data_IF_767517076036
#
_entry.id   IF_767517076036
#
_cell.length_a   1.000
_cell.length_b   1.000
_cell.length_c   1.000
_cell.angle_alpha   90.00
_cell.angle_beta   90.00
_cell.angle_gamma   90.00
#
_symmetry.space_group_name_H-M   'P 1'
#
loop_
_entity.id
_entity.type
_entity.pdbx_description
1 polymer ?
#
# COMPACT_ATOMS: atom_id res chain seq x y z
N UNK A 1 -22.96 2.86 -29.25
CA UNK A 1 -23.01 4.43 -28.69
C UNK A 1 -22.58 4.25 -27.23
N UNK A 2 -21.72 5.14 -27.04
CA UNK A 2 -21.26 5.85 -25.48
C UNK A 2 -22.40 6.72 -24.97
N UNK A 3 -22.23 5.83 -23.59
CA UNK A 3 -23.36 6.98 -22.79
C UNK A 3 -22.76 8.29 -22.22
N UNK A 4 -23.79 9.35 -23.24
CA UNK A 4 -23.14 10.63 -22.88
C UNK A 4 -22.18 10.68 -21.39
N UNK A 5 -21.26 11.77 -21.34
CA UNK A 5 -20.73 11.87 -19.94
C UNK A 5 -22.22 12.58 -19.10
N UNK A 6 -22.54 14.14 -19.98
CA UNK A 6 -23.22 14.96 -19.31
C UNK A 6 -24.55 13.73 -18.50
N UNK A 7 -25.18 12.42 -18.82
CA UNK A 7 -26.58 12.03 -18.93
C UNK A 7 -25.88 10.75 -17.26
N UNK A 8 -24.41 10.44 -17.66
CA UNK A 8 -23.75 9.87 -16.55
C UNK A 8 -23.60 10.88 -15.08
N UNK A 9 -23.72 12.09 -15.22
CA UNK A 9 -23.54 13.21 -14.29
C UNK A 9 -24.78 13.71 -13.31
N UNK A 10 -25.78 13.65 -14.18
CA UNK A 10 -26.86 13.65 -14.32
C UNK A 10 -27.41 12.76 -13.07
N UNK A 11 -27.60 10.99 -13.54
CA UNK A 11 -27.43 10.39 -12.62
C UNK A 11 -26.83 9.85 -11.90
N UNK A 12 -25.90 10.45 -11.43
CA UNK A 12 -25.31 10.75 -10.27
C UNK A 12 -25.23 11.71 -9.22
N UNK A 13 -25.92 12.95 -9.81
CA UNK A 13 -26.20 13.89 -9.10
C UNK A 13 -27.83 13.61 -8.48
N UNK A 14 -28.63 12.73 -9.09
CA UNK A 14 -30.14 12.25 -8.70
C UNK A 14 -30.00 11.14 -7.20
N UNK A 15 -28.84 10.72 -7.55
CA UNK A 15 -28.44 9.79 -6.49
C UNK A 15 -28.07 9.68 -5.38
N UNK A 16 -27.24 11.43 -5.60
CA UNK A 16 -26.82 11.73 -4.42
C UNK A 16 -27.84 12.94 -3.59
N UNK A 17 -28.61 13.41 -4.88
CA UNK A 17 -29.95 13.98 -4.20
C UNK A 17 -30.77 13.21 -3.20
N UNK A 18 -30.93 11.97 -3.88
CA UNK A 18 -31.59 10.86 -3.29
C UNK A 18 -31.54 10.05 -2.11
N UNK A 19 -29.79 10.18 -1.75
CA UNK A 19 -29.50 9.86 -0.36
C UNK A 19 -29.27 10.97 0.48
N UNK A 20 -29.13 11.70 0.11
CA UNK A 20 -29.29 13.57 0.89
C UNK A 20 -30.48 13.28 1.51
N UNK A 21 -31.16 13.34 0.50
CA UNK A 21 -32.91 13.23 0.97
C UNK A 21 -33.23 11.84 2.30
N UNK A 22 -33.08 11.03 1.77
CA UNK A 22 -33.12 9.74 2.57
C UNK A 22 -32.06 9.57 3.90
N UNK A 23 -31.17 10.34 4.46
CA UNK A 23 -30.15 10.29 5.36
C UNK A 23 -31.14 11.54 6.22
N UNK A 24 -31.37 13.07 5.40
CA UNK A 24 -32.17 13.92 5.93
C UNK A 24 -33.15 13.31 6.63
N UNK A 25 -34.13 12.46 5.90
CA UNK A 25 -35.32 11.78 6.76
C UNK A 25 -34.93 11.46 7.93
N UNK A 26 -33.79 10.79 8.52
CA UNK A 26 -33.48 10.19 9.60
C UNK A 26 -32.88 10.89 10.38
N UNK A 27 -32.95 12.59 10.36
CA UNK A 27 -32.66 13.40 11.36
C UNK A 27 -33.88 14.19 12.47
N UNK A 28 -33.47 13.49 13.78
CA UNK A 28 -34.49 13.75 14.25
C UNK A 28 -34.37 15.27 14.77
N UNK A 29 -35.50 15.73 15.56
CA UNK A 29 -35.11 17.27 16.06
C UNK A 29 -34.57 17.12 17.75
N UNK A 30 -34.07 15.79 17.97
CA UNK A 30 -32.85 15.79 19.27
C UNK A 30 -31.91 15.90 18.29
N UNK A 31 -31.39 15.30 17.20
CA UNK A 31 -30.11 15.57 16.26
C UNK A 31 -29.59 17.24 15.60
N UNK A 32 -30.90 18.27 16.01
CA UNK A 32 -30.72 19.77 15.46
C UNK A 32 -30.91 20.32 16.89
N UNK A 33 -31.56 19.65 18.23
CA UNK A 33 -31.08 20.49 19.37
C UNK A 33 -29.67 21.08 19.84
N UNK A 34 -29.21 22.20 19.85
CA UNK A 34 -28.42 22.58 20.11
C UNK A 34 -28.14 22.04 21.59
N UNK A 35 -27.51 21.12 22.02
CA UNK A 35 -26.81 20.40 23.18
C UNK A 35 -26.56 21.67 23.74
N UNK A 36 -26.73 22.53 24.80
CA UNK A 36 -25.65 22.86 25.95
C UNK A 36 -23.86 22.71 25.86
N UNK A 37 -23.11 23.47 25.44
CA UNK A 37 -21.87 22.97 25.11
C UNK A 37 -21.54 22.48 26.23
N UNK A 38 -20.91 21.30 27.05
CA UNK A 38 -20.48 20.87 28.18
C UNK A 38 -19.68 22.10 29.01
N UNK A 39 -20.38 22.24 29.79
CA UNK A 39 -20.38 23.23 30.89
C UNK A 39 -19.12 23.04 31.92
N UNK A 40 -17.81 23.04 31.65
CA UNK A 40 -16.93 22.88 32.76
C UNK A 40 -15.59 22.07 32.11
N UNK A 41 -14.95 21.75 32.75
CA UNK A 41 -13.21 21.39 32.73
C UNK A 41 -12.66 20.76 31.96
N UNK A 42 -13.75 19.97 31.11
CA UNK A 42 -13.73 19.39 30.28
C UNK A 42 -13.35 19.59 28.96
N UNK A 43 -14.10 20.93 28.46
CA UNK A 43 -14.00 21.72 27.12
C UNK A 43 -12.15 22.02 27.23
N UNK A 44 -11.74 21.80 28.48
CA UNK A 44 -10.06 22.84 28.65
C UNK A 44 -9.21 21.08 28.09
N UNK A 45 -9.83 20.09 28.47
CA UNK A 45 -8.99 19.02 28.01
C UNK A 45 -9.27 18.59 27.08
N UNK A 46 -10.45 18.49 26.16
CA UNK A 46 -10.54 18.61 24.88
C UNK A 46 -9.63 19.42 24.01
N UNK A 47 -9.46 20.50 24.26
CA UNK A 47 -8.90 21.36 23.32
C UNK A 47 -7.01 21.20 23.52
N UNK A 48 -6.95 21.18 24.85
CA UNK A 48 -5.72 20.70 24.85
C UNK A 48 -5.09 19.26 24.04
N UNK A 49 -5.66 18.35 24.19
CA UNK A 49 -5.72 17.19 23.59
C UNK A 49 -5.92 17.51 22.08
N UNK A 50 -6.48 18.59 21.07
CA UNK A 50 -6.59 18.30 20.09
C UNK A 50 -5.46 18.95 19.82
N UNK A 51 -4.73 20.03 20.47
CA UNK A 51 -4.13 20.89 20.03
C UNK A 51 -2.44 20.24 20.50
N UNK A 52 -2.22 19.13 21.55
CA UNK A 52 -1.22 18.62 21.12
C UNK A 52 -1.43 17.31 20.40
N UNK A 53 -2.60 16.91 19.71
CA UNK A 53 -2.64 15.77 18.46
C UNK A 53 -2.32 16.87 16.70
N UNK A 54 -2.31 18.19 17.02
CA UNK A 54 -1.84 19.09 16.14
C UNK A 54 -0.39 19.37 16.14
N UNK A 55 -0.10 19.60 17.30
CA UNK A 55 1.80 19.98 17.29
C UNK A 55 2.53 18.46 17.14
N UNK A 56 1.92 17.35 17.29
CA UNK A 56 2.17 16.07 17.28
C UNK A 56 1.79 15.77 15.59
N UNK A 57 1.26 16.11 14.85
CA UNK A 57 0.94 16.07 13.32
C UNK A 57 2.24 16.79 12.79
N UNK A 58 2.35 17.92 12.94
CA UNK A 58 3.51 18.55 12.57
C UNK A 58 4.95 18.75 12.93
N UNK A 59 4.45 17.67 13.91
CA UNK A 59 6.24 17.18 14.11
C UNK A 59 6.63 16.22 13.35
N UNK A 60 5.72 15.17 12.89
CA UNK A 60 5.83 14.33 12.43
C UNK A 60 6.00 14.44 10.83
N UNK A 61 5.05 15.46 10.42
CA UNK A 61 5.58 16.15 9.25
C UNK A 61 6.62 16.71 8.50
N UNK A 62 7.56 17.43 9.64
CA UNK A 62 8.81 17.78 9.78
C UNK A 62 9.56 16.72 9.58
N UNK A 63 9.80 15.96 10.51
CA UNK A 63 10.17 14.46 10.52
C UNK A 63 10.26 13.98 9.11
N UNK A 64 9.00 13.61 8.64
CA UNK A 64 9.27 13.14 7.23
C UNK A 64 9.43 13.93 5.64
N UNK A 65 9.47 15.31 6.41
CA UNK A 65 10.27 16.12 5.24
C UNK A 65 11.51 16.14 5.53
N UNK A 66 11.96 16.03 6.73
CA UNK A 66 13.66 15.71 6.60
C UNK A 66 14.05 14.66 6.48
N UNK A 67 13.32 13.65 6.39
CA UNK A 67 13.39 12.60 5.59
C UNK A 67 13.71 12.04 4.73
N UNK A 68 12.68 13.02 3.87
CA UNK A 68 12.88 13.07 2.51
C UNK A 68 13.76 13.84 1.76
N UNK A 69 14.41 14.70 2.18
CA UNK A 69 15.13 15.66 2.18
C UNK A 69 16.75 15.26 2.29
N UNK A 70 16.77 14.24 3.25
CA UNK A 70 18.07 13.82 3.32
C UNK A 70 18.85 13.18 2.47
N UNK A 71 20.20 13.95 1.87
CA UNK A 71 20.67 12.68 0.83
C UNK A 71 21.30 11.65 1.42
N UNK A 72 21.19 10.96 1.09
CA UNK A 72 21.50 9.79 1.21
C UNK A 72 21.33 8.66 2.30
N UNK A 73 20.38 7.66 1.78
CA UNK A 73 20.13 6.36 2.82
C UNK A 73 21.05 5.10 2.08
N UNK A 74 22.24 4.58 2.52
CA UNK A 74 22.96 3.57 1.64
C UNK A 74 22.56 2.09 1.44
N UNK A 75 21.27 2.17 1.33
CA UNK A 75 20.77 1.15 0.58
C UNK A 75 20.55 0.74 -0.60
N UNK A 76 21.19 1.31 -1.06
CA UNK A 76 21.69 0.75 -2.79
C UNK A 76 22.84 -0.43 -2.60
N UNK A 77 21.84 -1.97 -2.52
CA UNK A 77 22.80 -3.07 -3.40
C UNK A 77 23.18 -2.39 -4.71
N UNK A 78 24.49 -2.69 -4.61
CA UNK A 78 24.81 -2.54 -6.08
C UNK A 78 24.23 -3.15 -7.07
N UNK A 79 23.80 -2.79 -8.71
CA UNK A 79 23.02 -3.69 -9.27
C UNK A 79 23.80 -4.97 -9.30
N UNK A 80 23.52 -6.25 -9.69
CA UNK A 80 24.19 -7.32 -9.78
C UNK A 80 24.18 -7.87 -11.18
N UNK A 81 25.87 -7.85 -11.59
CA UNK A 81 26.22 -7.85 -13.08
C UNK A 81 24.67 -9.25 -13.67
N UNK A 82 24.47 -8.33 -15.25
CA UNK A 82 23.56 -9.39 -15.47
C UNK A 82 24.39 -10.87 -15.88
N UNK A 83 23.41 -11.98 -15.64
CA UNK A 83 23.28 -12.91 -15.81
C UNK A 83 24.00 -13.56 -16.88
N UNK A 84 25.39 -13.92 -17.18
CA UNK A 84 25.24 -14.56 -18.60
C UNK A 84 24.46 -15.75 -19.09
N UNK A 85 24.09 -15.50 -20.27
CA UNK A 85 23.32 -16.48 -20.97
C UNK A 85 23.95 -17.84 -21.14
N UNK A 86 23.20 -18.97 -20.93
CA UNK A 86 24.00 -20.53 -21.00
C UNK A 86 24.29 -20.09 -21.95
N UNK A 87 25.52 -20.44 -22.85
CA UNK A 87 25.97 -20.61 -24.14
C UNK A 87 25.13 -22.01 -24.34
N UNK A 88 24.44 -21.57 -25.78
CA UNK A 88 24.13 -23.02 -26.32
C UNK A 88 24.93 -23.84 -27.32
N UNK A 89 26.08 -24.16 -27.11
CA UNK A 89 27.23 -25.15 -26.56
C UNK A 89 27.36 -25.64 -25.59
N UNK A 90 26.57 -26.84 -24.35
CA UNK A 90 26.36 -27.54 -23.91
C UNK A 90 26.05 -29.09 -24.85
N UNK A 91 26.71 -29.66 -25.21
CA UNK A 91 26.40 -30.54 -25.76
C UNK A 91 25.69 -31.77 -24.64
N UNK A 92 24.49 -32.17 -24.94
CA UNK A 92 23.37 -33.05 -24.15
C UNK A 92 24.44 -34.20 -23.37
N UNK A 93 24.04 -34.14 -21.96
CA UNK A 93 24.74 -35.45 -21.58
C UNK A 93 24.37 -37.00 -22.12
N UNK A 94 25.33 -37.24 -22.80
CA UNK A 94 25.09 -38.70 -23.27
C UNK A 94 25.15 -39.71 -21.81
N UNK A 95 24.11 -40.67 -21.86
CA UNK A 95 23.51 -41.33 -20.93
C UNK A 95 24.39 -42.77 -21.91
N UNK A 96 25.79 -42.79 -22.23
CA UNK A 96 26.39 -44.04 -22.57
C UNK A 96 26.30 -44.99 -21.15
N UNK A 97 26.64 -46.31 -22.26
CA UNK A 97 25.67 -47.63 -20.84
C UNK A 97 27.22 -47.97 -19.80
N UNK A 98 26.74 -47.96 -18.61
CA UNK A 98 27.44 -48.85 -17.29
C UNK A 98 27.87 -50.05 -18.25
N UNK A 99 29.09 -49.45 -17.89
CA UNK A 99 30.09 -50.74 -18.20
C UNK A 99 30.45 -51.70 -16.85
N UNK A 100 29.92 -52.72 -17.30
CA UNK A 100 29.51 -53.89 -16.98
C UNK A 100 31.05 -54.90 -17.26
N UNK A 101 31.71 -56.12 -16.16
CA UNK A 101 32.63 -56.39 -16.52
C UNK A 101 32.85 -57.75 -16.88
N UNK A 102 33.83 -58.61 -17.39
CA UNK A 102 35.65 -58.96 -16.38
C UNK A 102 36.42 -59.05 -17.05
N UNK A 103 37.75 -58.88 -16.97
CA UNK A 103 38.41 -60.78 -16.87
C UNK A 103 39.91 -60.58 -16.24
N UNK A 104 39.36 -61.98 -14.93
CA UNK A 104 40.27 -62.52 -14.93
C UNK A 104 41.44 -62.98 -15.41
N UNK A 105 42.74 -63.49 -15.52
CA UNK A 105 43.63 -64.09 -15.53
C UNK A 105 44.65 -63.99 -15.54
N UNK A 106 45.92 -63.94 -14.95
CA UNK A 106 46.26 -65.59 -13.66
C UNK A 106 47.72 -65.15 -12.95
N UNK A 107 48.12 -64.67 -12.06
CA UNK A 107 49.39 -64.92 -11.15
C UNK A 107 49.60 -66.63 -11.50
N UNK A 108 50.90 -66.60 -12.15
CA UNK A 108 52.06 -67.36 -11.05
C UNK A 108 53.06 -66.60 -10.14
#
# INVERSE_FOLDING_TARGET
MKPNAEDRRFATDDRVRAALLARGALVTHADLRRDVPPQGRSWGVRRVRRVAFAALGVAAAVVAVCLLVLPGNPLDPAPAPPARTPGINEPPPTTGPSVIPPRVIGRP
#
